data_IF_544437547827
#
_entry.id   IF_544437547827
#
_cell.length_a   1.000
_cell.length_b   1.000
_cell.length_c   1.000
_cell.angle_alpha   90.00
_cell.angle_beta   90.00
_cell.angle_gamma   90.00
#
_symmetry.space_group_name_H-M   'P 1'
#
loop_
_entity.id
_entity.type
_entity.pdbx_description
1 polymer ?
#
# COMPACT_ATOMS: atom_id res chain seq x y z
N UNK A 1 3.60 -5.18 -11.04
CA UNK A 1 4.08 -6.35 -11.58
C UNK A 1 5.49 -6.61 -11.62
N UNK A 2 6.21 -6.31 -10.87
CA UNK A 2 8.08 -6.40 -10.89
C UNK A 2 8.31 -7.74 -10.29
N UNK A 3 9.50 -8.24 -10.71
CA UNK A 3 9.88 -9.18 -10.57
C UNK A 3 11.14 -9.13 -8.98
N UNK A 4 11.26 -10.03 -7.87
CA UNK A 4 12.29 -10.15 -7.21
C UNK A 4 13.38 -9.91 -7.57
N UNK A 5 14.26 -9.43 -6.87
CA UNK A 5 15.34 -9.02 -6.77
C UNK A 5 16.36 -10.40 -7.31
N UNK A 6 15.94 -11.39 -6.88
CA UNK A 6 16.32 -13.04 -6.88
C UNK A 6 16.29 -13.89 -8.21
N UNK A 7 15.03 -13.38 -8.97
CA UNK A 7 14.49 -13.96 -10.39
C UNK A 7 15.38 -14.22 -11.12
N UNK A 8 15.27 -15.87 -11.48
CA UNK A 8 16.14 -16.64 -12.24
C UNK A 8 17.34 -16.94 -11.63
N UNK A 9 17.49 -16.87 -10.44
CA UNK A 9 19.25 -16.82 -9.85
C UNK A 9 18.88 -18.79 -9.38
N UNK A 10 20.27 -19.03 -9.84
CA UNK A 10 20.75 -20.27 -9.52
C UNK A 10 21.90 -20.58 -8.28
N UNK A 11 21.87 -19.41 -7.54
CA UNK A 11 22.94 -19.27 -6.02
C UNK A 11 22.41 -18.63 -5.13
N UNK A 12 20.60 -17.84 -5.70
CA UNK A 12 20.50 -16.92 -4.64
C UNK A 12 20.68 -15.69 -4.88
N UNK A 13 21.60 -15.24 -5.86
CA UNK A 13 22.22 -14.13 -5.55
C UNK A 13 21.55 -12.88 -6.52
N UNK A 14 21.03 -11.84 -6.12
CA UNK A 14 20.77 -10.63 -6.77
C UNK A 14 21.06 -11.07 -8.19
N UNK A 15 19.77 -11.04 -9.28
CA UNK A 15 20.00 -10.64 -10.52
C UNK A 15 19.39 -9.10 -11.23
N UNK A 16 18.56 -8.63 -10.38
CA UNK A 16 17.81 -7.37 -10.35
C UNK A 16 18.08 -6.34 -9.52
N UNK A 17 19.06 -5.79 -9.40
CA UNK A 17 19.28 -4.51 -8.26
C UNK A 17 19.02 -2.98 -8.92
N UNK A 18 17.97 -2.61 -8.15
CA UNK A 18 17.44 -1.10 -8.36
C UNK A 18 18.95 0.38 -8.44
N UNK A 19 18.86 0.91 -9.28
CA UNK A 19 19.43 2.11 -8.91
C UNK A 19 19.08 2.88 -7.77
N UNK A 20 18.08 2.87 -7.71
CA UNK A 20 17.48 3.88 -6.31
C UNK A 20 17.57 3.49 -5.10
N UNK A 21 18.49 3.50 -4.24
CA UNK A 21 18.80 3.00 -2.79
C UNK A 21 17.27 3.37 -2.04
N UNK A 22 16.66 2.11 -1.43
CA UNK A 22 15.40 1.85 -0.64
C UNK A 22 14.24 1.36 -1.64
N UNK A 23 14.43 1.20 -3.13
CA UNK A 23 13.38 0.89 -3.43
C UNK A 23 12.99 -1.01 -3.27
N UNK A 24 11.89 -1.09 -3.13
CA UNK A 24 11.30 -2.35 -2.68
C UNK A 24 10.75 -2.96 -4.18
N UNK A 25 11.36 -4.41 -4.34
CA UNK A 25 10.58 -4.59 -6.22
C UNK A 25 10.40 -6.75 -5.50
N UNK A 26 9.61 -7.15 -6.81
CA UNK A 26 9.01 -8.12 -6.29
C UNK A 26 7.44 -8.18 -5.32
N UNK A 27 7.19 -6.85 -4.86
CA UNK A 27 6.16 -7.23 -4.04
C UNK A 27 4.72 -7.95 -4.79
N UNK A 28 3.62 -8.91 -4.25
CA UNK A 28 3.18 -9.60 -4.86
C UNK A 28 1.84 -9.52 -3.98
N UNK A 29 1.67 -8.60 -2.47
CA UNK A 29 0.54 -9.01 -1.87
C UNK A 29 -0.16 -8.56 -2.49
N UNK A 30 -0.27 -7.46 -2.91
CA UNK A 30 -1.57 -6.93 -4.11
C UNK A 30 -1.41 -5.91 -5.38
N UNK A 31 -1.76 -5.70 -6.26
CA UNK A 31 -1.36 -4.80 -7.02
C UNK A 31 -0.95 -3.66 -6.66
N UNK A 32 -0.35 -2.49 -7.44
CA UNK A 32 0.36 -1.33 -6.67
C UNK A 32 -1.15 -0.31 -7.60
N UNK A 33 -0.91 0.90 -6.84
CA UNK A 33 -1.97 1.68 -7.16
C UNK A 33 -1.92 1.96 -8.60
N UNK A 34 -0.41 1.88 -9.15
CA UNK A 34 -0.33 2.26 -10.89
C UNK A 34 -0.39 1.41 -11.29
N UNK A 35 0.01 0.24 -11.27
CA UNK A 35 -0.79 -1.06 -11.59
C UNK A 35 -2.56 -0.85 -12.20
N UNK A 36 -3.04 -0.94 -10.85
CA UNK A 36 -4.29 -0.68 -11.39
C UNK A 36 -5.14 0.80 -12.04
N UNK A 37 -4.21 1.31 -12.06
CA UNK A 37 -4.42 3.15 -12.75
C UNK A 37 -4.03 2.73 -13.84
N UNK A 38 -3.12 1.80 -14.20
CA UNK A 38 -2.93 1.42 -15.85
C UNK A 38 -4.19 0.44 -16.41
N UNK A 39 -4.82 -0.53 -16.00
CA UNK A 39 -5.48 -1.17 -16.03
C UNK A 39 -6.68 -0.33 -16.26
N UNK A 40 -7.19 0.47 -15.57
CA UNK A 40 -8.53 1.39 -15.33
C UNK A 40 -8.07 2.23 -16.76
N UNK A 41 -7.04 2.94 -16.95
CA UNK A 41 -6.94 3.55 -18.57
C UNK A 41 -7.02 2.58 -19.41
N UNK A 42 -6.58 1.32 -19.50
CA UNK A 42 -6.85 0.47 -20.61
C UNK A 42 -8.16 0.27 -20.79
N UNK A 43 -8.78 -0.19 -19.89
CA UNK A 43 -10.00 -0.22 -20.27
C UNK A 43 -11.42 0.37 -20.09
N UNK A 44 -11.04 1.55 -20.24
CA UNK A 44 -11.50 2.73 -20.05
C UNK A 44 -12.55 2.94 -18.60
N UNK A 45 -12.23 2.45 -17.12
CA UNK A 45 -12.98 2.05 -16.12
C UNK A 45 -13.21 3.44 -15.73
N UNK A 46 -14.33 4.18 -16.04
CA UNK A 46 -14.83 5.63 -15.36
C UNK A 46 -15.24 5.18 -14.10
N UNK A 47 -14.80 6.01 -13.05
CA UNK A 47 -14.91 5.80 -11.63
C UNK A 47 -16.31 6.02 -11.18
N UNK A 48 -16.93 5.38 -12.15
CA UNK A 48 -18.35 5.15 -12.02
C UNK A 48 -18.73 4.12 -10.81
N UNK A 49 -19.12 5.17 -9.21
CA UNK A 49 -19.69 4.80 -8.35
C UNK A 49 -19.35 3.05 -7.70
N UNK A 50 -19.00 2.51 -8.29
CA UNK A 50 -18.38 0.78 -7.48
C UNK A 50 -17.42 1.24 -6.25
N UNK A 51 -17.88 1.59 -5.34
CA UNK A 51 -17.12 1.38 -4.56
C UNK A 51 -17.24 0.00 -4.15
N UNK A 52 -16.48 -0.71 -4.79
CA UNK A 52 -15.71 -1.71 -4.12
C UNK A 52 -15.32 -1.97 -2.60
N UNK A 53 -16.85 -2.91 -2.02
CA UNK A 53 -16.60 -2.72 -0.47
C UNK A 53 -14.80 -2.81 -0.17
N UNK A 54 -14.60 -1.68 0.41
CA UNK A 54 -12.98 -1.56 1.18
C UNK A 54 -13.09 -3.21 1.99
N UNK A 55 -12.25 -4.06 1.28
CA UNK A 55 -11.79 -4.92 2.50
C UNK A 55 -10.83 -4.44 3.35
N UNK A 56 -11.48 -3.45 4.50
CA UNK A 56 -11.28 -3.20 5.18
C UNK A 56 -10.62 -4.72 6.10
N UNK A 57 -9.39 -4.87 6.55
CA UNK A 57 -9.19 -5.89 7.62
C UNK A 57 -9.66 -5.42 8.24
N UNK A 58 -11.02 -6.50 8.89
CA UNK A 58 -11.97 -6.40 9.88
C UNK A 58 -11.05 -7.57 10.66
N UNK A 59 -10.17 -6.61 11.77
CA UNK A 59 -10.25 -7.99 12.97
C UNK A 59 -10.87 -6.97 13.68
N UNK A 60 -12.33 -8.06 13.90
CA UNK A 60 -13.54 -8.22 14.95
C UNK A 60 -13.42 -7.29 15.90
N UNK A 61 -14.62 -6.87 15.75
CA UNK A 61 -14.78 -6.01 17.10
C UNK A 61 -15.79 -5.00 16.78
N UNK A 62 -17.38 -5.75 16.55
CA UNK A 62 -18.29 -4.65 16.68
C UNK A 62 -18.79 -3.80 18.06
N UNK A 63 -19.03 -2.74 17.59
CA UNK A 63 -20.15 -2.28 18.43
C UNK A 63 -20.22 -0.85 18.35
N UNK A 64 -21.20 -0.07 17.39
CA UNK A 64 -21.88 1.42 17.55
C UNK A 64 -21.11 2.66 17.69
N UNK A 65 -21.55 3.23 16.75
CA UNK A 65 -21.97 5.07 16.98
C UNK A 65 -20.55 5.46 16.31
N UNK A 66 -20.62 6.03 15.07
CA UNK A 66 -20.63 7.63 14.22
C UNK A 66 -19.81 8.49 15.19
N UNK A 67 -18.80 8.93 15.30
CA UNK A 67 -18.02 10.43 15.86
C UNK A 67 -16.95 10.01 16.13
N UNK A 68 -15.89 9.99 15.54
CA UNK A 68 -14.35 9.61 16.23
C UNK A 68 -13.17 10.73 15.71
N UNK A 69 -12.95 11.62 16.21
CA UNK A 69 -12.19 12.65 15.60
C UNK A 69 -10.55 12.27 15.70
N UNK A 70 -10.57 11.13 15.50
CA UNK A 70 -8.93 10.66 15.59
C UNK A 70 -8.07 10.95 14.42
N UNK A 71 -8.27 11.61 13.37
CA UNK A 71 -7.25 12.38 12.85
C UNK A 71 -6.81 13.53 12.74
N UNK A 72 -8.03 14.39 13.56
CA UNK A 72 -7.53 15.98 13.92
C UNK A 72 -5.58 15.57 15.63
N UNK A 73 -6.40 14.19 16.35
CA UNK A 73 -5.28 13.69 17.42
C UNK A 73 -4.09 13.38 16.41
N UNK A 74 -3.63 13.13 15.66
CA UNK A 74 -2.90 12.98 14.79
C UNK A 74 -1.65 13.93 14.57
N UNK A 75 -1.53 14.96 14.62
CA UNK A 75 -1.00 16.53 14.58
C UNK A 75 -0.56 16.91 15.89
N UNK A 76 -1.15 16.05 16.85
CA UNK A 76 -0.88 16.98 18.27
C UNK A 76 0.44 16.01 19.17
N UNK A 77 0.49 14.84 18.50
CA UNK A 77 1.58 13.76 19.38
C UNK A 77 2.88 14.22 19.04
N UNK A 78 3.24 14.93 17.48
CA UNK A 78 4.11 14.66 17.17
C UNK A 78 4.88 16.23 17.57
N UNK A 79 4.54 17.02 18.49
CA UNK A 79 5.23 18.59 18.42
C UNK A 79 5.74 17.95 20.34
N UNK A 80 5.58 17.01 20.78
CA UNK A 80 6.36 17.06 22.58
C UNK A 80 6.93 15.75 22.87
N UNK A 81 8.06 15.16 21.77
CA UNK A 81 8.77 14.48 22.39
C UNK A 81 10.34 14.62 21.54
N UNK A 82 10.95 16.24 21.35
CA UNK A 82 12.21 16.44 21.61
C UNK A 82 12.18 15.87 23.27
N UNK A 83 13.44 15.72 23.21
CA UNK A 83 14.17 15.34 24.72
C UNK A 83 13.69 13.80 25.49
N UNK A 84 14.41 12.90 25.35
CA UNK A 84 15.50 12.30 26.21
C UNK A 84 16.01 11.59 25.53
#
# INVERSE_FOLDING_TARGET
>A
MHYSTDAFSVNGLPTIEPLQPNVTIGQHDNLSSIDIQEVRLFYNCLATGVTLPTTTTTTTGNLTNINDFSLLNMLTLISTNELL
#
